data_IF_422812862251
#
_entry.id   IF_422812862251
#
_cell.length_a   1.000
_cell.length_b   1.000
_cell.length_c   1.000
_cell.angle_alpha   90.00
_cell.angle_beta   90.00
_cell.angle_gamma   90.00
#
_symmetry.space_group_name_H-M   'P 1'
#
loop_
_entity.id
_entity.type
_entity.pdbx_description
1 polymer ?
#
# COMPACT_ATOMS: atom_id res chain seq x y z
N UNK A 1 9.18 -26.40 10.82
CA UNK A 1 8.29 -25.11 10.19
C UNK A 1 8.83 -23.74 9.74
N UNK A 2 8.69 -23.96 8.50
CA UNK A 2 9.48 -22.98 7.97
C UNK A 2 8.91 -21.34 8.10
N UNK A 3 9.47 -20.94 9.08
CA UNK A 3 8.49 -19.02 9.35
C UNK A 3 8.81 -18.43 8.72
N UNK A 4 10.04 -18.58 7.92
CA UNK A 4 10.34 -17.61 6.54
C UNK A 4 9.24 -17.57 5.73
N UNK A 5 9.21 -18.97 5.05
CA UNK A 5 8.30 -19.03 3.83
C UNK A 5 6.84 -18.75 4.33
N UNK A 6 6.80 -18.80 5.53
CA UNK A 6 5.05 -18.54 5.81
C UNK A 6 5.08 -16.74 5.56
N UNK A 7 6.24 -16.34 5.94
CA UNK A 7 6.12 -14.62 6.04
C UNK A 7 6.11 -14.07 4.70
N UNK A 8 7.06 -14.49 3.82
CA UNK A 8 6.91 -14.61 2.18
C UNK A 8 5.27 -14.80 1.69
N UNK A 9 4.62 -15.89 1.68
CA UNK A 9 3.12 -16.01 1.14
C UNK A 9 2.67 -15.05 2.07
N UNK A 10 2.32 -14.85 3.40
CA UNK A 10 1.86 -13.73 3.72
C UNK A 10 1.92 -12.57 3.18
N UNK A 11 3.16 -12.47 2.65
CA UNK A 11 3.64 -10.65 2.23
C UNK A 11 2.75 -10.49 0.89
N UNK A 12 2.95 -11.75 0.01
CA UNK A 12 2.79 -11.82 -1.08
C UNK A 12 1.20 -11.63 -1.39
N UNK A 13 0.47 -12.52 -0.50
CA UNK A 13 -0.99 -12.20 -0.50
C UNK A 13 -1.56 -10.66 -0.19
N UNK A 14 -1.05 -10.44 0.56
CA UNK A 14 -1.05 -8.94 1.19
C UNK A 14 -0.88 -8.07 0.04
N UNK A 15 0.19 -8.02 -0.97
CA UNK A 15 0.56 -7.17 -1.70
C UNK A 15 -0.20 -7.32 -3.38
N UNK A 16 -0.78 -8.61 -3.29
CA UNK A 16 -2.22 -8.58 -3.72
C UNK A 16 -3.26 -8.14 -3.74
N UNK A 17 -3.94 -8.25 -2.41
CA UNK A 17 -4.83 -7.97 -1.57
C UNK A 17 -4.73 -6.21 -2.15
N UNK A 18 -3.67 -5.29 -1.80
CA UNK A 18 -3.59 -4.40 -1.69
C UNK A 18 -3.32 -3.46 -3.66
N UNK A 19 -2.86 -4.49 -4.44
CA UNK A 19 -3.41 -4.13 -5.51
C UNK A 19 -4.90 -4.21 -6.30
N UNK A 20 -5.18 -5.00 -5.72
CA UNK A 20 -6.72 -5.44 -5.95
C UNK A 20 -7.40 -3.95 -5.63
N UNK A 21 -7.22 -3.91 -4.28
CA UNK A 21 -8.37 -2.41 -3.55
C UNK A 21 -7.51 -1.26 -4.86
N UNK A 22 -6.44 -0.75 -4.80
CA UNK A 22 -5.77 0.21 -5.81
C UNK A 22 -6.73 0.18 -6.87
N UNK A 23 -6.23 -0.71 -7.40
CA UNK A 23 -7.41 -1.09 -9.01
C UNK A 23 -8.89 -0.57 -8.82
N UNK A 24 -9.73 -1.62 -8.00
CA UNK A 24 -10.80 -1.05 -7.42
C UNK A 24 -11.51 0.15 -7.17
N UNK A 25 -10.27 1.29 -7.03
CA UNK A 25 -10.15 2.77 -7.01
C UNK A 25 -10.06 3.16 -7.47
N UNK A 26 -9.72 2.86 -9.19
CA UNK A 26 -9.48 3.54 -10.34
C UNK A 26 -8.21 3.64 -10.59
N UNK A 27 -7.38 3.12 -9.96
CA UNK A 27 -5.96 3.63 -9.88
C UNK A 27 -5.56 2.13 -10.81
N UNK A 28 -4.12 2.86 -11.52
CA UNK A 28 -3.35 1.23 -12.30
C UNK A 28 -2.26 1.26 -11.69
N UNK A 29 -2.08 0.33 -11.00
CA UNK A 29 -0.71 -0.05 -9.98
C UNK A 29 0.36 -0.45 -10.75
N UNK A 30 1.91 0.24 -11.02
CA UNK A 30 2.68 0.28 -12.05
C UNK A 30 3.73 -0.74 -11.17
N UNK A 31 3.90 -1.01 -9.83
CA UNK A 31 5.06 -1.40 -8.78
C UNK A 31 5.46 -0.95 -7.73
N UNK A 32 5.57 -1.67 -6.94
CA UNK A 32 5.43 -1.55 -5.16
C UNK A 32 6.82 -0.62 -5.02
N UNK A 33 6.81 0.43 -4.34
CA UNK A 33 8.40 1.35 -4.21
C UNK A 33 8.76 1.34 -3.16
N UNK A 34 8.10 0.99 -1.90
CA UNK A 34 8.63 0.59 -0.31
C UNK A 34 7.97 -0.37 0.14
N UNK A 35 8.16 -0.74 1.41
CA UNK A 35 7.85 -1.65 2.18
C UNK A 35 7.75 -1.33 3.66
N UNK A 36 6.88 -0.46 3.98
CA UNK A 36 7.31 0.10 5.52
C UNK A 36 6.68 -0.64 6.68
N UNK A 37 6.43 -0.40 8.29
CA UNK A 37 6.60 -1.30 8.68
C UNK A 37 4.82 -1.70 8.97
N UNK A 38 4.32 -0.82 8.53
CA UNK A 38 2.54 -0.25 8.65
C UNK A 38 1.84 -0.86 7.09
N UNK A 39 2.33 -0.79 6.29
CA UNK A 39 1.79 -1.31 4.60
C UNK A 39 2.89 -1.07 3.28
N UNK A 40 2.42 -0.91 2.28
CA UNK A 40 3.14 -0.68 1.55
C UNK A 40 3.12 0.24 0.30
N UNK A 41 3.51 0.98 0.08
CA UNK A 41 3.53 2.29 -1.33
C UNK A 41 3.56 1.38 -2.27
N UNK A 42 2.95 1.90 -3.73
CA UNK A 42 2.52 1.62 -4.61
C UNK A 42 3.07 3.05 -5.53
N UNK A 43 3.37 2.73 -5.89
CA UNK A 43 4.09 3.94 -7.65
C UNK A 43 2.49 3.56 -8.80
N UNK A 44 1.70 4.25 -8.51
CA UNK A 44 0.36 4.39 -9.19
C UNK A 44 -0.47 5.05 -10.23
N UNK A 45 -0.92 5.75 -11.21
CA UNK A 45 -1.83 6.28 -12.02
C UNK A 45 -3.29 6.41 -11.70
N UNK A 46 -3.50 7.30 -11.42
CA UNK A 46 -5.16 7.96 -11.47
C UNK A 46 -5.23 9.13 -12.99
N UNK A 47 -6.60 9.19 -13.05
CA UNK A 47 -6.95 9.69 -14.58
C UNK A 47 -7.01 10.94 -14.13
N UNK A 48 -7.21 11.36 -12.96
CA UNK A 48 -7.28 12.59 -12.32
C UNK A 48 -6.32 13.32 -11.44
N UNK A 49 -5.34 12.20 -11.30
CA UNK A 49 -4.26 12.91 -10.66
C UNK A 49 -3.10 12.51 -10.51
N UNK A 50 -2.68 11.95 -12.29
CA UNK A 50 -2.02 11.41 -13.03
C UNK A 50 -0.62 10.60 -12.25
N UNK A 51 0.09 10.46 -12.25
CA UNK A 51 1.09 9.51 -11.35
C UNK A 51 1.22 9.82 -10.00
N UNK A 52 1.41 9.24 -8.84
CA UNK A 52 1.50 9.68 -7.44
C UNK A 52 2.09 8.32 -6.75
N UNK A 53 2.09 8.29 -5.16
CA UNK A 53 2.24 7.71 -4.62
C UNK A 53 1.19 6.65 -3.78
N UNK A 54 0.96 5.86 -3.94
CA UNK A 54 -0.19 5.47 -2.94
C UNK A 54 0.20 4.57 -1.70
N UNK A 55 0.07 4.68 -0.56
CA UNK A 55 0.58 3.77 0.41
C UNK A 55 -1.14 3.26 1.03
N UNK A 56 -0.45 2.03 1.07
CA UNK A 56 -1.58 0.99 1.62
C UNK A 56 -1.67 0.08 2.77
N UNK A 57 -2.36 0.44 3.90
CA UNK A 57 -2.17 -0.07 5.38
C UNK A 57 -3.36 -0.60 5.70
N UNK A 58 -3.24 -1.44 6.65
CA UNK A 58 -4.81 -2.53 7.32
C UNK A 58 -5.06 -1.43 8.45
N UNK A 59 -6.49 -0.91 8.23
CA UNK A 59 -7.11 -0.12 9.31
C UNK A 59 -6.94 -1.18 10.57
N UNK A 60 -6.50 -2.03 10.90
CA UNK A 60 -6.35 -2.66 12.31
C UNK A 60 -5.16 -2.37 12.90
N UNK A 61 -4.54 -1.71 12.10
CA UNK A 61 -2.86 -0.63 12.33
C UNK A 61 -2.82 0.33 12.36
N UNK A 62 -4.11 1.47 11.93
CA UNK A 62 -4.80 2.37 11.77
C UNK A 62 -5.32 3.00 13.29
N UNK A 63 -4.19 3.45 13.98
CA UNK A 63 -4.17 4.39 15.12
C UNK A 63 -4.58 6.02 14.55
N UNK A 64 -5.90 6.35 14.73
CA UNK A 64 -6.24 7.48 14.20
C UNK A 64 -5.24 9.04 14.30
N UNK A 65 -3.94 8.80 15.19
CA UNK A 65 -3.21 9.81 15.48
C UNK A 65 -1.83 9.61 14.26
N UNK A 66 -2.15 9.00 13.38
CA UNK A 66 -0.96 8.96 12.34
C UNK A 66 -1.48 10.11 10.96
N UNK A 67 -2.43 10.09 11.07
CA UNK A 67 -3.26 11.38 9.95
C UNK A 67 -2.48 12.44 10.05
N UNK A 68 -2.04 12.62 10.92
CA UNK A 68 -0.92 14.58 10.95
C UNK A 68 0.05 14.49 10.10
N UNK A 69 0.56 12.93 9.57
CA UNK A 69 2.24 12.98 9.11
C UNK A 69 1.84 13.34 7.46
N UNK A 70 1.00 12.63 7.06
CA UNK A 70 0.13 12.73 5.35
C UNK A 70 0.12 13.99 4.89
N UNK A 71 -0.29 15.18 5.86
CA UNK A 71 -0.37 16.57 4.93
C UNK A 71 0.69 17.14 5.03
N UNK A 72 0.67 17.34 3.26
CA UNK A 72 1.34 18.69 2.97
C UNK A 72 2.75 18.24 2.06
N UNK A 73 2.88 18.15 1.12
CA UNK A 73 4.42 18.47 0.28
C UNK A 73 3.00 19.58 -0.18
N UNK A 74 3.50 21.18 -0.11
CA UNK A 74 3.42 22.27 -0.78
C UNK A 74 3.91 21.84 -2.14
#
# INVERSE_FOLDING_TARGET
MDYQLLEQQRQLKLEQEYRQLLESQGFTVFKTIGHGSFGNVFKVHHPELGEVAAKVMNSENFDENAQEHCRKID
#
